data_IF_248388842739
#
_entry.id   IF_248388842739
#
_cell.length_a   1.000
_cell.length_b   1.000
_cell.length_c   1.000
_cell.angle_alpha   90.00
_cell.angle_beta   90.00
_cell.angle_gamma   90.00
#
_symmetry.space_group_name_H-M   'P 1'
#
loop_
_entity.id
_entity.type
_entity.pdbx_description
1 polymer ?
#
# COMPACT_ATOMS: atom_id res chain seq x y z
N UNK A 1 2.06 21.15 16.43
CA UNK A 1 2.19 20.21 15.13
C UNK A 1 1.19 19.31 15.29
N UNK A 2 0.50 19.45 13.80
CA UNK A 2 -0.62 18.73 13.17
C UNK A 2 -0.07 17.04 13.60
N UNK A 3 -1.71 16.06 14.10
CA UNK A 3 -0.91 14.66 14.63
C UNK A 3 -1.04 14.10 13.05
N UNK A 4 0.30 13.36 12.43
CA UNK A 4 -0.04 12.39 11.82
C UNK A 4 -0.96 11.18 11.71
N UNK A 5 -1.62 10.35 11.71
CA UNK A 5 -2.05 9.25 11.73
C UNK A 5 -1.57 8.21 11.01
N UNK A 6 -0.60 7.62 11.82
CA UNK A 6 0.05 6.54 11.42
C UNK A 6 -0.44 4.95 11.72
N UNK A 7 -0.68 4.17 10.49
CA UNK A 7 -1.39 2.68 10.47
C UNK A 7 -0.08 2.14 10.15
N UNK A 8 0.09 0.80 10.85
CA UNK A 8 1.20 0.20 10.42
C UNK A 8 1.06 -1.36 10.27
N UNK A 9 1.07 -2.22 9.97
CA UNK A 9 0.77 -3.66 9.64
C UNK A 9 1.96 -4.38 8.97
N UNK A 10 2.04 -5.61 9.12
CA UNK A 10 3.46 -6.48 9.09
C UNK A 10 2.95 -8.36 8.85
N UNK A 11 3.29 -8.49 7.53
CA UNK A 11 3.00 -10.02 6.85
C UNK A 11 4.37 -10.89 6.74
N UNK A 12 4.25 -12.02 7.32
CA UNK A 12 5.37 -12.89 7.01
C UNK A 12 5.01 -13.54 5.72
N UNK A 13 6.27 -14.07 5.12
CA UNK A 13 6.41 -14.45 3.85
C UNK A 13 7.62 -15.91 3.55
N UNK A 14 6.96 -16.95 3.64
CA UNK A 14 7.89 -17.85 2.89
C UNK A 14 8.02 -18.53 1.49
N UNK A 15 8.88 -18.26 0.82
CA UNK A 15 9.38 -19.06 -0.60
C UNK A 15 10.34 -19.56 -0.54
N UNK A 16 10.16 -21.03 -1.24
CA UNK A 16 11.70 -21.54 -1.67
C UNK A 16 12.95 -22.09 -0.04
N UNK A 17 12.30 -22.17 1.53
CA UNK A 17 13.25 -22.13 2.37
C UNK A 17 13.43 -20.76 2.95
N UNK A 18 12.90 -19.55 2.30
CA UNK A 18 13.78 -18.10 2.56
C UNK A 18 12.07 -17.52 3.15
N UNK A 19 12.94 -16.83 4.28
CA UNK A 19 11.69 -16.35 5.17
C UNK A 19 11.48 -14.84 5.20
N UNK A 20 10.75 -13.99 5.07
CA UNK A 20 10.76 -12.51 4.60
C UNK A 20 9.71 -11.81 5.15
N UNK A 21 9.87 -10.33 5.87
CA UNK A 21 8.88 -9.80 6.54
C UNK A 21 8.51 -8.78 5.22
N UNK A 22 7.14 -8.38 5.28
CA UNK A 22 6.99 -7.35 5.07
C UNK A 22 6.20 -6.14 5.28
N UNK A 23 6.91 -4.87 6.28
CA UNK A 23 6.13 -3.87 6.63
C UNK A 23 5.28 -3.23 5.70
N UNK A 24 4.23 -3.09 6.26
CA UNK A 24 3.27 -1.84 5.31
C UNK A 24 3.07 -0.63 6.71
N UNK A 25 3.22 1.00 5.62
CA UNK A 25 2.73 1.82 6.57
C UNK A 25 1.84 2.91 5.85
N UNK A 26 0.91 3.12 6.49
CA UNK A 26 0.18 4.62 5.81
C UNK A 26 0.00 5.40 6.56
N UNK A 27 0.91 6.69 6.21
CA UNK A 27 0.81 7.70 6.74
C UNK A 27 -0.23 8.77 5.90
N UNK A 28 -1.36 9.59 6.69
CA UNK A 28 -2.32 10.67 6.35
C UNK A 28 -1.98 11.50 7.64
N UNK A 29 -1.91 12.90 6.53
CA UNK A 29 -1.96 14.40 7.17
C UNK A 29 -3.36 14.79 7.58
N UNK A 30 -3.57 15.19 9.07
CA UNK A 30 -4.52 15.87 9.14
C UNK A 30 -5.26 17.12 8.43
N UNK A 31 -4.05 17.85 7.37
CA UNK A 31 -4.14 19.34 7.04
C UNK A 31 -4.27 18.56 5.53
N UNK A 32 -3.24 17.95 4.82
CA UNK A 32 -3.62 17.65 3.60
C UNK A 32 -4.37 16.34 3.32
N UNK A 33 -4.98 16.34 2.11
CA UNK A 33 -5.88 15.62 1.76
C UNK A 33 -5.21 14.25 0.76
N UNK A 34 -3.69 14.27 0.86
CA UNK A 34 -3.23 13.19 0.32
C UNK A 34 -2.52 12.29 1.40
N UNK A 35 -2.04 11.07 1.16
CA UNK A 35 -1.79 10.33 2.43
C UNK A 35 -0.70 9.47 1.59
N UNK A 36 0.30 9.09 2.35
CA UNK A 36 1.51 8.11 1.79
C UNK A 36 1.39 6.51 2.51
N UNK A 37 1.66 5.80 1.17
CA UNK A 37 1.72 4.03 1.81
C UNK A 37 3.02 3.58 1.26
N UNK A 38 3.75 3.23 2.34
CA UNK A 38 4.93 3.12 2.37
C UNK A 38 5.39 1.34 2.50
N UNK A 39 6.02 0.40 1.43
CA UNK A 39 6.12 -1.17 1.80
C UNK A 39 7.41 -1.21 1.72
N UNK A 40 8.24 -1.64 2.92
CA UNK A 40 9.17 -2.36 3.11
C UNK A 40 9.72 -3.88 3.56
N UNK A 41 10.10 -4.53 2.13
CA UNK A 41 10.34 -6.19 2.25
C UNK A 41 12.23 -6.26 2.89
N UNK A 42 11.95 -7.21 3.60
CA UNK A 42 13.27 -7.88 4.13
C UNK A 42 13.51 -8.99 4.00
N UNK A 43 14.33 -9.96 3.50
CA UNK A 43 14.72 -11.69 4.17
C UNK A 43 15.17 -11.12 5.38
N UNK A 44 14.73 -12.07 6.11
CA UNK A 44 15.43 -12.92 7.76
C UNK A 44 16.57 -13.66 7.37
N UNK A 45 17.70 -13.24 7.85
CA UNK A 45 18.78 -13.97 7.44
C UNK A 45 18.55 -15.06 8.66
N UNK A 46 19.35 -16.35 8.23
CA UNK A 46 19.48 -17.46 9.89
C UNK A 46 20.62 -16.66 10.65
N UNK A 47 20.76 -17.11 11.95
CA UNK A 47 21.61 -16.52 12.54
C UNK A 47 23.07 -17.00 12.32
N UNK A 48 23.81 -16.09 12.25
CA UNK A 48 25.68 -16.28 11.52
C UNK A 48 25.86 -16.27 10.37
N UNK A 49 25.00 -15.62 9.37
CA UNK A 49 25.05 -15.41 8.34
C UNK A 49 25.11 -13.74 8.09
N UNK A 50 26.21 -13.25 7.58
CA UNK A 50 26.52 -11.59 7.68
C UNK A 50 26.73 -10.75 6.41
N UNK A 51 25.45 -11.91 5.77
CA UNK A 51 25.16 -11.41 3.93
C UNK A 51 24.65 -9.99 4.12
N UNK A 52 24.56 -9.24 3.02
CA UNK A 52 23.63 -8.16 3.05
C UNK A 52 21.96 -8.53 3.06
N UNK A 53 21.44 -8.40 3.89
CA UNK A 53 20.08 -9.07 3.88
C UNK A 53 19.21 -8.28 2.50
N UNK A 54 18.93 -8.81 1.82
CA UNK A 54 18.22 -7.99 0.34
C UNK A 54 17.16 -7.62 1.05
N UNK A 55 16.38 -5.75 0.82
CA UNK A 55 15.66 -5.34 1.45
C UNK A 55 15.13 -4.64 -0.17
N UNK A 56 14.15 -3.75 -0.09
CA UNK A 56 13.54 -3.09 -0.87
C UNK A 56 12.63 -2.43 -0.36
N UNK A 57 12.58 -1.18 -0.32
CA UNK A 57 11.28 -0.32 0.10
C UNK A 57 10.87 0.22 -1.18
N UNK A 58 9.32 0.59 -1.10
CA UNK A 58 8.34 1.31 -2.10
C UNK A 58 7.79 2.44 -1.59
N UNK A 59 7.43 3.68 -1.67
CA UNK A 59 6.67 4.71 -1.50
C UNK A 59 5.91 5.28 -2.63
N UNK A 60 4.63 5.35 -1.86
CA UNK A 60 3.66 6.06 -3.06
C UNK A 60 2.60 7.01 -2.17
N UNK A 61 2.48 8.27 -2.89
CA UNK A 61 1.55 9.09 -2.68
C UNK A 61 0.52 9.00 -3.46
N UNK A 62 -0.50 8.90 -2.79
CA UNK A 62 -2.17 8.89 -3.31
C UNK A 62 -2.93 10.31 -3.01
N UNK A 63 -3.39 11.09 -3.46
CA UNK A 63 -4.08 12.05 -3.81
C UNK A 63 -5.46 11.81 -2.83
N UNK A 64 -5.75 11.21 -2.81
CA UNK A 64 -7.22 11.39 -2.18
C UNK A 64 -7.33 9.84 -1.00
N UNK A 65 -7.40 10.74 0.37
CA UNK A 65 -7.20 10.04 1.37
C UNK A 65 -7.97 9.16 1.51
N UNK A 66 -9.18 9.19 1.08
CA UNK A 66 -10.39 7.92 1.33
C UNK A 66 -10.00 6.74 0.64
N UNK A 67 -9.29 6.92 -0.94
CA UNK A 67 -8.27 5.75 -1.57
C UNK A 67 -7.57 5.28 -1.23
N UNK A 68 -6.91 6.05 -0.80
CA UNK A 68 -5.37 5.62 0.27
C UNK A 68 -5.78 4.53 1.12
N UNK A 69 -6.86 5.18 2.26
CA UNK A 69 -7.32 4.29 2.88
C UNK A 69 -7.91 2.88 2.97
N UNK A 70 -8.59 3.25 1.99
CA UNK A 70 -9.29 1.68 1.18
C UNK A 70 -8.04 1.06 0.69
N UNK A 71 -7.35 1.28 0.07
CA UNK A 71 -6.24 0.72 -0.52
C UNK A 71 -5.09 -0.15 0.24
N UNK A 72 -4.84 0.48 1.27
CA UNK A 72 -4.16 0.41 2.30
C UNK A 72 -4.82 -1.08 3.21
N UNK A 73 -6.60 -0.80 3.86
CA UNK A 73 -7.24 -2.12 3.92
C UNK A 73 -7.37 -3.13 2.51
N UNK A 74 -7.27 -3.03 1.49
CA UNK A 74 -7.47 -4.01 0.63
C UNK A 74 -5.91 -4.63 0.32
N UNK A 75 -4.78 -4.00 0.74
CA UNK A 75 -2.99 -4.58 0.85
C UNK A 75 -2.96 -5.58 2.07
N UNK A 76 -3.62 -4.76 3.17
CA UNK A 76 -3.96 -5.90 4.72
C UNK A 76 -4.56 -6.65 4.69
N UNK A 77 -5.76 -7.14 3.98
CA UNK A 77 -6.54 -8.22 3.88
C UNK A 77 -6.73 -9.01 2.53
N UNK A 78 -5.72 -8.76 1.69
CA UNK A 78 -5.47 -9.67 0.39
C UNK A 78 -4.73 -11.13 1.30
N UNK A 79 -5.21 -12.07 0.57
CA UNK A 79 -4.86 -13.09 0.26
C UNK A 79 -3.35 -13.52 0.63
N UNK A 80 -2.74 -13.04 -0.17
CA UNK A 80 -1.17 -12.70 -0.64
C UNK A 80 -0.86 -11.91 -0.10
N UNK A 81 0.28 -11.67 0.53
CA UNK A 81 1.29 -10.48 0.98
C UNK A 81 1.71 -9.49 -0.45
N UNK A 82 1.62 -8.33 -0.51
CA UNK A 82 1.63 -6.93 -1.68
C UNK A 82 3.19 -7.22 -1.68
N UNK A 83 3.67 -7.30 -2.76
CA UNK A 83 5.35 -7.17 -2.22
C UNK A 83 5.49 -5.36 -3.02
N UNK A 84 6.63 -4.70 -2.41
CA UNK A 84 6.52 -3.19 -2.36
C UNK A 84 6.44 -2.76 -3.74
N UNK A 85 6.99 -3.67 -4.71
CA UNK A 85 7.18 -3.32 -5.92
C UNK A 85 5.44 -3.20 -7.11
N UNK A 86 4.46 -4.04 -6.42
CA UNK A 86 3.27 -3.84 -6.92
C UNK A 86 3.06 -2.89 -6.72
N UNK A 87 3.29 -1.70 -5.48
CA UNK A 87 1.96 -0.74 -4.71
C UNK A 87 1.99 0.12 -5.51
N UNK A 88 2.49 0.94 -6.55
CA UNK A 88 2.42 1.60 -7.52
C UNK A 88 1.37 1.49 -8.62
N UNK A 89 1.64 0.24 -9.12
CA UNK A 89 0.95 -0.43 -10.21
C UNK A 89 -0.36 -0.37 -9.57
N UNK A 90 -0.62 -1.04 -8.79
CA UNK A 90 -2.05 -1.28 -7.95
C UNK A 90 -2.80 0.25 -7.26
N UNK A 91 -2.19 1.21 -7.40
CA UNK A 91 -2.20 2.70 -7.11
C UNK A 91 -2.91 2.91 -8.05
N UNK A 92 -2.24 2.56 -9.15
CA UNK A 92 -2.70 3.31 -10.73
C UNK A 92 -4.27 2.60 -10.75
N UNK A 93 -4.12 1.07 -10.69
CA UNK A 93 -5.13 0.45 -11.41
C UNK A 93 -6.57 1.19 -10.18
N UNK A 94 -6.49 1.37 -9.20
CA UNK A 94 -7.55 1.65 -7.84
C UNK A 94 -7.90 2.83 -8.52
N UNK A 95 -7.18 4.22 -8.76
CA UNK A 95 -7.03 5.23 -9.18
C UNK A 95 -8.18 5.22 -10.63
N UNK A 96 -7.68 4.27 -11.76
CA UNK A 96 -8.67 3.97 -12.41
C UNK A 96 -9.82 3.87 -12.75
N UNK A 97 -10.25 2.62 -11.61
CA UNK A 97 -11.53 1.90 -10.92
C UNK A 97 -12.61 3.32 -10.35
N UNK A 98 -11.65 3.79 -10.06
CA UNK A 98 -12.59 4.98 -9.07
C UNK A 98 -12.77 6.19 -10.10
N UNK A 99 -11.91 7.02 -10.97
CA UNK A 99 -12.15 7.93 -11.92
C UNK A 99 -13.65 6.63 -13.07
N UNK A 100 -13.31 5.73 -13.59
CA UNK A 100 -14.22 5.32 -14.22
C UNK A 100 -15.59 4.97 -13.47
N UNK A 101 -15.80 4.14 -12.39
CA UNK A 101 -17.01 4.57 -11.10
C UNK A 101 -17.61 6.14 -11.26
N UNK A 102 -17.12 6.76 -11.17
CA UNK A 102 -17.60 8.35 -10.94
C UNK A 102 -18.08 8.87 -12.53
N UNK A 103 -17.14 8.04 -13.63
CA UNK A 103 -18.36 8.45 -14.99
C UNK A 103 -19.38 7.41 -15.46
N UNK A 104 -19.71 6.51 -14.83
CA UNK A 104 -21.03 5.56 -14.97
C UNK A 104 -21.86 6.58 -14.16
N UNK A 105 -21.74 7.01 -12.81
CA UNK A 105 -22.54 7.83 -11.81
C UNK A 105 -23.15 9.01 -12.41
N UNK A 106 -22.43 10.12 -13.37
CA UNK A 106 -22.82 10.89 -14.13
C UNK A 106 -23.49 11.05 -15.51
N UNK A 107 -23.46 9.74 -16.32
CA UNK A 107 -24.20 9.57 -17.42
C UNK A 107 -25.85 9.07 -16.66
N UNK A 108 -26.03 8.49 -15.37
CA UNK A 108 -27.15 7.60 -15.20
C UNK A 108 -27.87 8.43 -14.61
N UNK A 109 -27.31 9.90 -14.47
CA UNK A 109 -28.17 11.07 -13.26
C UNK A 109 -28.25 12.59 -14.72
N UNK A 110 -28.62 11.65 -15.71
CA UNK A 110 -28.93 12.75 -17.18
C UNK A 110 -30.57 12.36 -17.04
N UNK A 111 -31.71 12.94 -16.86
CA UNK A 111 -33.06 12.72 -17.36
C UNK A 111 -33.15 13.52 -18.59
N UNK A 112 -33.59 12.60 -19.99
CA UNK A 112 -34.19 13.35 -20.92
C UNK A 112 -35.41 14.07 -21.02
#
# INVERSE_FOLDING_TARGET
MPKTAVKKSTRNYCQDGREFVIHYEFEASAVQETCLIRAHLEEIQPAGKSTHAASISVEVVCPYRELGERLFDLINNASDPVFPVHLPEILRDQISCTLLDNFHFTLKTSPS
#
